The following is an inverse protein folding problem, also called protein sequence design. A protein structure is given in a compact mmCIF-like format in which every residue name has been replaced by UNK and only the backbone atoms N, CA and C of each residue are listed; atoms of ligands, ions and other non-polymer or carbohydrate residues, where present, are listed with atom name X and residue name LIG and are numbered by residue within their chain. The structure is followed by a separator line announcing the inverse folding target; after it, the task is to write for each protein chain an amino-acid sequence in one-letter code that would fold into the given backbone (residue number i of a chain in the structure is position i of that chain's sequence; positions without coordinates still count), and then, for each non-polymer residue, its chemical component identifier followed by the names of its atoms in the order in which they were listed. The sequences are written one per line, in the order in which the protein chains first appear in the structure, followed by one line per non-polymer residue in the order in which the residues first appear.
data_IF_731194988495
#
_entry.id   IF_731194988495
#
_cell.length_a   1.000
_cell.length_b   1.000
_cell.length_c   1.000
_cell.angle_alpha   90.00
_cell.angle_beta   90.00
_cell.angle_gamma   90.00
#
_symmetry.space_group_name_H-M   'P 1'
#
loop_
_entity.id
_entity.type
_entity.pdbx_description
1 polymer ?
#
# COMPACT_ATOMS: atom_id res chain seq x y z
N UNK A 1 16.90 20.45 -0.25
CA UNK A 1 16.52 19.93 -1.08
C UNK A 1 15.15 20.73 -2.28
N UNK A 2 14.56 20.82 -0.90
CA UNK A 2 12.97 21.46 -1.31
C UNK A 2 13.01 23.20 -1.89
N UNK A 3 14.22 23.29 -1.22
CA UNK A 3 14.05 24.74 -1.72
C UNK A 3 14.66 25.03 -3.05
N UNK A 4 15.77 24.21 -3.50
CA UNK A 4 16.01 24.02 -4.56
C UNK A 4 14.81 23.88 -5.79
N UNK A 5 14.35 22.89 -5.87
CA UNK A 5 12.92 22.58 -6.41
C UNK A 5 11.81 24.07 -6.61
N UNK A 6 11.86 24.38 -5.15
CA UNK A 6 11.29 25.76 -5.53
C UNK A 6 11.93 26.78 -6.26
N UNK A 7 13.33 26.84 -6.35
CA UNK A 7 13.61 28.07 -6.98
C UNK A 7 13.13 28.08 -8.46
N UNK A 8 13.69 26.45 -8.94
CA UNK A 8 13.30 25.97 -10.69
C UNK A 8 11.74 26.13 -10.68
N UNK A 9 11.05 26.43 -10.05
CA UNK A 9 9.52 26.75 -10.11
C UNK A 9 8.52 25.30 -9.65
N UNK A 10 9.22 24.04 -9.27
CA UNK A 10 8.67 23.18 -8.59
C UNK A 10 7.30 23.42 -7.29
N UNK A 11 6.06 23.49 -7.35
CA UNK A 11 4.86 23.70 -6.18
C UNK A 11 4.44 22.43 -5.97
N UNK A 12 4.09 22.49 -4.06
CA UNK A 12 3.83 21.07 -3.74
C UNK A 12 4.69 20.43 -3.51
N UNK A 13 3.99 18.65 -2.97
CA UNK A 13 5.01 17.59 -2.57
C UNK A 13 5.56 16.76 -3.00
N UNK A 14 6.98 16.43 -3.01
CA UNK A 14 7.67 15.68 -3.73
C UNK A 14 8.19 14.54 -2.64
N UNK A 15 8.51 13.36 -3.21
CA UNK A 15 8.93 12.34 -2.37
C UNK A 15 10.75 12.27 -3.00
N UNK A 16 11.58 11.51 -2.29
CA UNK A 16 12.72 11.18 -1.81
C UNK A 16 13.10 9.65 -1.16
N UNK A 17 13.65 8.80 -2.28
CA UNK A 17 14.34 7.30 -2.07
C UNK A 17 15.68 7.25 -1.45
N UNK A 18 15.87 6.90 -0.42
CA UNK A 18 17.09 6.64 0.39
C UNK A 18 18.03 5.58 -0.03
N UNK A 19 19.36 5.30 0.03
CA UNK A 19 20.12 4.05 -0.01
C UNK A 19 20.48 4.09 1.18
N UNK A 20 20.00 3.38 2.40
CA UNK A 20 21.00 3.23 3.81
C UNK A 20 21.82 1.49 3.76
N UNK A 21 22.74 2.22 3.90
CA UNK A 21 23.67 1.32 3.89
C UNK A 21 24.13 0.58 5.54
N UNK A 22 23.61 -0.59 5.57
CA UNK A 22 22.91 -1.13 7.24
C UNK A 22 24.12 -1.71 7.87
N UNK A 23 25.97 -1.64 7.40
CA UNK A 23 26.75 -2.06 7.87
C UNK A 23 27.42 -0.77 8.22
N UNK A 24 27.44 0.33 7.47
CA UNK A 24 28.03 1.94 8.19
C UNK A 24 27.15 3.11 8.53
N UNK A 25 25.89 2.27 8.15
CA UNK A 25 24.75 3.15 8.55
C UNK A 25 24.79 4.94 7.77
N UNK A 26 25.30 4.87 6.57
CA UNK A 26 25.48 5.80 5.70
C UNK A 26 24.10 6.03 4.74
N UNK A 27 23.70 7.24 4.67
CA UNK A 27 22.52 7.61 3.89
C UNK A 27 22.95 7.83 2.37
N UNK A 28 22.77 7.59 1.59
CA UNK A 28 22.83 8.37 0.12
C UNK A 28 21.13 8.62 -0.60
N UNK A 29 21.40 9.35 -1.09
CA UNK A 29 20.00 9.68 -2.11
C UNK A 29 20.22 9.17 -3.68
N UNK A 30 18.89 8.29 -3.43
CA UNK A 30 18.74 6.75 -4.75
C UNK A 30 17.69 8.08 -5.49
N UNK A 31 16.67 8.75 -5.67
CA UNK A 31 15.81 8.97 -6.33
C UNK A 31 14.93 10.05 -5.77
N UNK A 32 14.97 11.10 -6.35
CA UNK A 32 14.18 12.25 -6.65
C UNK A 32 12.66 12.05 -7.37
N UNK A 33 11.21 11.95 -6.63
CA UNK A 33 10.26 11.66 -7.21
C UNK A 33 8.95 13.58 -6.81
N UNK A 34 9.41 14.09 -7.69
CA UNK A 34 8.65 15.33 -8.08
C UNK A 34 7.10 15.09 -8.11
N UNK A 35 6.40 13.94 -7.95
CA UNK A 35 5.43 13.74 -8.17
C UNK A 35 4.33 12.39 -7.17
N UNK A 36 3.35 12.22 -7.29
CA UNK A 36 2.31 11.10 -6.81
C UNK A 36 2.92 9.88 -6.62
N UNK A 37 3.45 9.43 -5.53
CA UNK A 37 3.63 8.26 -5.71
C UNK A 37 2.88 7.11 -4.86
N UNK A 38 3.16 5.58 -4.86
CA UNK A 38 2.27 4.75 -4.04
C UNK A 38 2.48 4.94 -3.27
N UNK A 39 3.20 5.12 -2.39
CA UNK A 39 4.07 5.29 -0.47
C UNK A 39 3.16 6.89 -0.38
N UNK A 40 2.52 8.35 -1.10
CA UNK A 40 1.98 9.29 -0.69
C UNK A 40 0.60 8.29 0.00
N UNK A 41 -0.21 7.32 -0.32
CA UNK A 41 -1.37 6.75 0.37
C UNK A 41 -0.92 7.02 1.59
N UNK A 42 0.22 5.93 2.29
CA UNK A 42 0.53 5.74 3.41
C UNK A 42 1.05 6.65 4.39
N UNK A 43 1.94 7.78 3.59
CA UNK A 43 2.26 9.23 4.13
C UNK A 43 1.12 10.06 4.62
N UNK A 44 0.17 10.18 3.57
CA UNK A 44 -1.24 10.89 3.78
C UNK A 44 -2.08 10.28 4.96
N UNK A 45 -2.00 9.25 5.18
CA UNK A 45 -2.86 8.79 6.46
C UNK A 45 -2.20 9.09 7.67
N UNK A 46 -1.00 8.78 8.20
CA UNK A 46 0.15 9.39 9.02
C UNK A 46 -0.51 10.99 9.09
N UNK A 47 -0.44 11.38 8.25
CA UNK A 47 -1.08 13.25 8.60
C UNK A 47 -2.55 13.13 8.72
N UNK A 48 -3.20 12.40 8.22
CA UNK A 48 -4.92 12.71 8.67
C UNK A 48 -5.13 11.97 9.94
N UNK A 49 -4.26 11.06 10.24
CA UNK A 49 -4.74 10.71 11.62
C UNK A 49 -3.95 11.58 12.77
N UNK A 50 -3.46 12.44 12.41
CA UNK A 50 -2.86 13.15 13.50
C UNK A 50 -3.79 14.81 13.22
N UNK A 51 -4.59 14.81 12.38
CA UNK A 51 -5.67 15.95 12.03
C UNK A 51 -4.86 17.09 11.22
N UNK A 52 -3.81 16.69 10.76
CA UNK A 52 -2.94 16.87 9.96
C UNK A 52 -3.47 17.03 8.41
N UNK A 53 -3.33 18.15 7.68
CA UNK A 53 -3.62 18.27 6.19
C UNK A 53 -2.96 17.67 5.61
N UNK A 54 -3.47 16.53 4.51
CA UNK A 54 -2.61 15.30 3.55
C UNK A 54 -1.99 15.89 3.16
N UNK A 55 -0.28 15.96 2.62
CA UNK A 55 0.21 16.64 2.22
C UNK A 55 -0.14 16.72 0.24
N UNK A 56 -0.98 15.92 -0.22
CA UNK A 56 -1.55 15.53 -1.60
C UNK A 56 -2.35 17.71 -1.69
N UNK A 57 -3.08 17.76 -0.05
CA UNK A 57 -3.96 18.96 -0.92
C UNK A 57 -3.20 20.18 -0.74
N UNK A 58 -1.73 20.45 -0.33
CA UNK A 58 -0.75 21.20 -0.58
C UNK A 58 -0.72 21.55 -2.31
N UNK A 59 -0.37 20.67 -2.68
CA UNK A 59 -0.55 20.05 -4.36
C UNK A 59 -1.90 20.68 -4.96
N UNK A 60 -3.31 20.85 -4.28
CA UNK A 60 -4.01 20.89 -4.98
C UNK A 60 -4.08 22.57 -4.80
N UNK A 61 -4.05 23.27 -3.30
CA UNK A 61 -3.81 24.36 -3.25
C UNK A 61 -3.03 25.29 -3.88
N UNK A 62 -1.71 24.82 -4.05
CA UNK A 62 -0.78 25.07 -4.90
C UNK A 62 -1.58 25.12 -7.33
N UNK A 63 -2.13 24.27 -7.04
CA UNK A 63 -3.01 23.73 -8.56
C UNK A 63 -4.42 24.68 -8.65
N UNK A 64 -4.66 24.97 -7.45
CA UNK A 64 -6.23 26.14 -7.54
C UNK A 64 -6.00 27.53 -7.35
N UNK A 65 -4.51 28.17 -7.23
CA UNK A 65 -3.91 29.37 -6.74
C UNK A 65 -5.26 30.01 -5.17
N UNK A 66 -5.07 28.75 -4.29
CA UNK A 66 -5.46 29.43 -3.01
C UNK A 66 -3.96 29.94 -2.20
N UNK A 67 -4.07 31.09 -1.76
CA UNK A 67 -3.24 31.48 -0.68
C UNK A 67 -3.33 30.79 0.61
N UNK A 68 -1.79 30.05 1.07
CA UNK A 68 -2.31 29.53 2.58
C UNK A 68 -1.04 29.81 3.15
N UNK A 69 -1.13 29.74 4.17
CA UNK A 69 0.41 29.63 5.29
C UNK A 69 0.65 28.52 6.07
N UNK A 70 2.11 28.14 6.20
CA UNK A 70 2.25 26.65 6.55
C UNK A 70 3.34 27.12 7.59
N UNK A 71 3.58 26.62 8.76
CA UNK A 71 4.46 26.58 9.54
C UNK A 71 5.58 25.46 9.56
N UNK A 72 6.53 25.43 8.83
CA UNK A 72 6.99 23.79 8.34
C UNK A 72 7.81 23.30 9.87
N UNK A 73 8.15 24.24 10.20
CA UNK A 73 9.26 23.76 11.77
C UNK A 73 8.09 23.06 12.57
N UNK A 74 7.05 23.96 13.23
CA UNK A 74 5.42 23.46 13.89
C UNK A 74 5.51 22.22 13.47
N UNK A 75 5.22 21.60 11.86
CA UNK A 75 4.50 20.65 10.98
C UNK A 75 5.86 19.45 11.73
N UNK A 76 7.11 19.71 11.35
CA UNK A 76 8.13 18.24 11.72
C UNK A 76 8.38 18.31 13.09
N UNK A 77 7.93 19.73 13.87
CA UNK A 77 7.71 19.11 15.65
C UNK A 77 7.08 18.00 15.69
N UNK A 78 5.73 18.19 15.13
CA UNK A 78 4.13 17.31 15.58
C UNK A 78 4.72 16.04 14.90
N UNK A 79 5.14 15.72 14.03
CA UNK A 79 5.36 14.50 13.10
C UNK A 79 6.45 14.01 13.74
N UNK A 80 7.55 14.57 14.14
CA UNK A 80 8.88 13.92 14.79
C UNK A 80 8.30 13.34 16.59
N UNK A 81 7.21 13.61 16.88
CA UNK A 81 6.84 12.73 18.21
C UNK A 81 6.56 11.66 18.25
N UNK A 82 7.22 11.29 18.61
CA UNK A 82 6.87 9.21 18.58
C UNK A 82 5.46 9.10 19.02
N UNK A 83 4.51 9.56 19.86
CA UNK A 83 3.43 9.43 19.87
C UNK A 83 2.42 9.43 18.54
N UNK A 84 3.12 10.13 17.63
CA UNK A 84 2.51 9.97 15.93
C UNK A 84 3.13 9.39 15.05
N UNK A 85 4.02 8.24 15.53
CA UNK A 85 3.97 6.92 14.77
C UNK A 85 3.23 5.98 15.03
N UNK A 86 2.59 6.22 14.28
CA UNK A 86 1.44 4.24 14.06
C UNK A 86 2.15 3.87 13.09
N UNK A 87 2.36 2.53 13.37
CA UNK A 87 2.87 1.41 12.64
C UNK A 87 1.65 1.40 11.64
N UNK A 88 2.16 1.03 10.62
CA UNK A 88 0.99 0.81 9.81
C UNK A 88 1.80 -0.44 8.32
N UNK A 89 1.57 -1.36 8.00
CA UNK A 89 1.73 -2.17 6.72
C UNK A 89 0.68 -1.63 5.37
N UNK A 90 1.35 -1.37 4.52
CA UNK A 90 1.01 -1.94 3.04
C UNK A 90 1.46 -2.81 2.47
N UNK A 91 0.94 -3.73 1.90
CA UNK A 91 1.63 -5.31 1.34
C UNK A 91 0.88 -5.72 0.14
N UNK A 92 1.10 -5.76 -0.94
CA UNK A 92 1.11 -6.53 -2.21
C UNK A 92 0.84 -7.70 -2.01
N UNK A 93 0.27 -8.65 -2.07
CA UNK A 93 0.35 -9.93 -2.13
C UNK A 93 0.46 -10.30 -3.83
N UNK A 94 1.08 -10.89 -4.38
CA UNK A 94 1.39 -11.64 -4.96
C UNK A 94 1.22 -13.47 -5.63
N UNK A 95 0.73 -13.45 -6.69
CA UNK A 95 1.57 -15.11 -7.07
C UNK A 95 2.40 -15.08 -7.09
N UNK A 96 3.32 -16.21 -6.41
CA UNK A 96 4.10 -16.25 -5.92
C UNK A 96 4.76 -17.79 -6.31
N UNK A 97 3.26 -18.71 -6.57
CA UNK A 97 3.79 -20.44 -7.13
C UNK A 97 3.60 -20.36 -8.47
N UNK A 98 4.17 -21.10 -9.28
CA UNK A 98 4.40 -21.63 -10.99
C UNK A 98 2.84 -21.86 -11.53
N UNK A 99 2.16 -21.08 -10.96
CA UNK A 99 1.08 -22.07 -11.51
C UNK A 99 0.27 -20.62 -12.59
N UNK A 100 -0.68 -21.20 -13.47
CA UNK A 100 -1.71 -20.32 -14.79
C UNK A 100 -2.73 -21.30 -14.37
N UNK A 101 -3.71 -20.25 -14.02
CA UNK A 101 -4.88 -21.05 -13.97
C UNK A 101 -6.19 -19.32 -13.62
N UNK A 102 -7.40 -19.98 -14.48
CA UNK A 102 -8.34 -19.35 -14.26
C UNK A 102 -9.29 -19.05 -12.56
N UNK A 103 -8.87 -17.61 -12.49
CA UNK A 103 -9.57 -17.55 -11.11
C UNK A 103 -11.39 -17.35 -10.78
N UNK A 104 -11.86 -18.49 -10.67
CA UNK A 104 -13.33 -18.74 -10.38
C UNK A 104 -14.10 -18.36 -9.07
N UNK A 105 -12.88 -18.11 -8.23
CA UNK A 105 -14.04 -17.38 -7.15
C UNK A 105 -12.57 -16.25 -6.35
N UNK A 106 -12.91 -14.92 -5.79
CA UNK A 106 -11.99 -14.35 -5.15
C UNK A 106 -12.28 -13.51 -4.05
N UNK A 107 -11.78 -13.16 -3.35
CA UNK A 107 -12.13 -12.61 -2.19
C UNK A 107 -12.30 -10.91 -2.19
N UNK A 108 -13.58 -10.75 -1.60
CA UNK A 108 -14.20 -8.90 -1.22
C UNK A 108 -13.49 -7.98 -1.14
N UNK A 109 -13.43 -7.41 -1.83
CA UNK A 109 -12.40 -5.63 -1.25
C UNK A 109 -13.39 -5.46 0.01
N UNK A 110 -12.62 -4.91 1.41
CA UNK A 110 -13.52 -4.59 2.18
C UNK A 110 -12.57 -4.51 3.29
N UNK A 111 -12.86 -5.18 4.95
CA UNK A 111 -12.37 -5.09 5.86
C UNK A 111 -12.71 -7.19 6.09
N UNK A 112 -11.23 -7.54 6.50
CA UNK A 112 -11.03 -8.53 7.01
C UNK A 112 -10.75 -8.24 8.27
N UNK A 113 -10.82 -9.53 9.24
CA UNK A 113 -10.98 -10.02 10.31
C UNK A 113 -9.76 -11.39 10.55
N UNK A 114 -8.91 -11.30 11.00
CA UNK A 114 -7.73 -12.21 11.37
C UNK A 114 -8.56 -12.79 12.81
N UNK A 115 -9.55 -14.01 13.18
CA UNK A 115 -9.83 -14.31 14.61
C UNK A 115 -8.33 -14.80 14.70
N UNK A 116 -7.71 -14.90 16.35
CA UNK A 116 -6.97 -15.47 17.41
C UNK A 116 -7.01 -17.26 16.82
N UNK A 117 -8.02 -17.67 16.85
CA UNK A 117 -8.20 -18.95 15.93
C UNK A 117 -9.37 -19.07 14.74
N UNK A 118 -8.88 -19.63 13.96
CA UNK A 118 -9.96 -20.17 12.36
C UNK A 118 -9.07 -19.38 11.43
N UNK A 119 -10.08 -19.39 10.21
CA UNK A 119 -9.81 -18.93 8.77
C UNK A 119 -10.42 -17.20 8.92
N UNK A 120 -9.69 -16.17 8.10
CA UNK A 120 -10.11 -14.96 7.90
C UNK A 120 -11.70 -15.05 7.26
N UNK A 121 -12.58 -14.04 8.00
CA UNK A 121 -13.38 -13.61 8.10
C UNK A 121 -13.98 -12.19 7.23
N UNK A 122 -14.72 -12.10 6.44
CA UNK A 122 -14.85 -10.96 5.79
C UNK A 122 -15.90 -10.53 6.77
N UNK A 123 -15.96 -8.85 6.82
CA UNK A 123 -16.15 -8.31 8.15
C UNK A 123 -17.42 -7.35 7.22
N UNK A 124 -16.61 -6.50 6.23
CA UNK A 124 -17.64 -5.41 6.09
C UNK A 124 -16.47 -4.81 4.67
N UNK A 125 -18.17 -4.49 3.72
CA UNK A 125 -17.24 -3.59 2.85
C UNK A 125 -17.28 -2.23 2.60
N UNK A 126 -16.55 -1.24 2.35
CA UNK A 126 -16.01 0.02 2.59
C UNK A 126 -14.69 -0.06 1.98
N UNK A 127 -14.83 0.90 1.34
CA UNK A 127 -13.58 1.95 0.38
C UNK A 127 -12.49 2.81 1.14
N UNK A 128 -12.92 2.84 2.31
CA UNK A 128 -12.08 3.76 3.10
C UNK A 128 -11.51 3.03 4.22
N UNK A 129 -9.94 2.45 4.05
CA UNK A 129 -9.00 1.92 5.05
C UNK A 129 -8.60 2.58 6.22
N UNK A 130 -8.87 4.01 6.63
CA UNK A 130 -8.85 4.28 7.81
C UNK A 130 -9.99 3.69 9.08
N UNK A 131 -10.99 3.01 8.74
CA UNK A 131 -11.56 2.37 9.19
C UNK A 131 -11.04 1.14 10.39
N UNK A 132 -10.17 0.93 9.71
CA UNK A 132 -9.11 -0.19 10.43
C UNK A 132 -8.61 -0.11 11.86
N UNK A 133 -9.24 -0.73 12.82
CA UNK A 133 -9.32 -0.62 14.27
C UNK A 133 -7.82 -0.82 15.09
N UNK A 134 -7.64 -1.93 14.74
CA UNK A 134 -6.64 -2.93 15.19
C UNK A 134 -5.47 -3.65 14.20
N UNK A 135 -4.71 -4.47 15.17
CA UNK A 135 -3.93 -5.14 14.11
C UNK A 135 -4.91 -6.63 13.54
N UNK A 136 -5.99 -6.64 14.05
CA UNK A 136 -7.01 -7.79 13.68
C UNK A 136 -7.51 -7.91 12.65
N UNK A 137 -7.62 -6.60 12.54
CA UNK A 137 -8.53 -6.20 10.79
C UNK A 137 -7.34 -5.71 10.15
N UNK A 138 -8.16 -6.29 8.72
CA UNK A 138 -6.81 -5.62 7.42
C UNK A 138 -7.99 -5.70 6.72
N UNK A 139 -8.08 -4.07 5.74
CA UNK A 139 -8.09 -3.53 4.65
C UNK A 139 -7.83 -4.35 3.25
N UNK A 140 -8.58 -4.96 2.81
CA UNK A 140 -8.61 -5.48 1.47
C UNK A 140 -8.87 -5.11 0.17
N UNK A 141 -7.93 -4.74 -0.83
CA UNK A 141 -8.05 -4.08 -2.53
C UNK A 141 -7.87 -5.29 -2.92
N UNK A 142 -8.75 -5.92 -3.49
CA UNK A 142 -8.94 -7.13 -4.54
C UNK A 142 -7.91 -6.27 -5.90
N UNK A 143 -7.15 -6.97 -6.78
CA UNK A 143 -6.71 -6.63 -7.81
C UNK A 143 -7.15 -7.71 -9.08
N UNK A 144 -7.14 -9.34 -8.24
CA UNK A 144 -7.12 -10.02 -9.45
C UNK A 144 -8.77 -10.71 -9.17
N UNK A 145 -9.58 -10.94 -10.04
CA UNK A 145 -11.14 -11.17 -9.57
C UNK A 145 -11.72 -12.40 -10.97
N UNK A 146 -12.89 -12.65 -10.55
CA UNK A 146 -13.17 -13.73 -11.12
C UNK A 146 -13.58 -13.32 -12.69
N UNK A 147 -13.12 -14.92 -12.94
CA UNK A 147 -12.74 -14.43 -14.55
C UNK A 147 -11.38 -14.39 -15.71
N UNK A 148 -10.71 -13.84 -14.27
CA UNK A 148 -9.06 -12.72 -14.76
C UNK A 148 -7.95 -14.25 -14.18
N UNK A 149 -6.80 -14.31 -14.64
CA UNK A 149 -5.56 -15.46 -13.81
C UNK A 149 -5.35 -14.59 -12.63
N UNK A 150 -4.43 -15.93 -12.31
CA UNK A 150 -3.65 -15.82 -11.83
C UNK A 150 -2.22 -16.56 -12.49
N UNK A 151 -0.97 -16.04 -12.37
CA UNK A 151 0.00 -16.05 -13.19
C UNK A 151 1.34 -15.98 -12.00
N UNK A 152 2.15 -16.12 -12.21
CA UNK A 152 3.78 -15.88 -11.38
C UNK A 152 4.00 -14.39 -11.87
N UNK A 153 4.10 -13.68 -10.51
CA UNK A 153 4.37 -12.18 -10.14
C UNK A 153 3.06 -11.45 -10.37
N UNK A 154 1.74 -11.93 -10.75
CA UNK A 154 0.73 -11.67 -10.83
C UNK A 154 0.07 -10.92 -9.43
N UNK A 155 -0.45 -9.65 -9.47
CA UNK A 155 -0.92 -9.09 -8.53
C UNK A 155 -2.55 -9.50 -7.94
N UNK A 156 -2.64 -10.20 -6.94
CA UNK A 156 -3.63 -10.65 -6.39
C UNK A 156 -4.25 -9.45 -5.89
N UNK A 157 -4.26 -8.58 -4.90
CA UNK A 157 -4.48 -7.58 -4.11
C UNK A 157 -3.76 -6.86 -3.53
N UNK A 158 -3.80 -5.96 -2.58
CA UNK A 158 -3.51 -4.63 -1.71
C UNK A 158 -3.69 -5.31 -0.24
N UNK A 159 -3.51 -5.16 1.03
CA UNK A 159 -3.43 -5.44 2.26
C UNK A 159 -2.77 -4.23 2.80
N UNK A 160 -3.91 -3.59 3.87
CA UNK A 160 -3.62 -2.50 4.18
C UNK A 160 -3.94 -2.25 5.80
N UNK A 161 -3.29 -2.40 6.98
CA UNK A 161 -3.27 -2.90 8.50
C UNK A 161 -2.65 -2.02 9.13
N UNK A 162 -2.90 -2.10 10.91
CA UNK A 162 -2.12 -1.93 11.66
C UNK A 162 -0.81 -2.61 11.90
N UNK A 163 0.28 -1.73 12.60
CA UNK A 163 1.47 -2.81 13.00
C UNK A 163 2.43 -3.15 11.64
N UNK A 164 3.42 -3.57 12.28
CA UNK A 164 4.52 -4.16 10.77
C UNK A 164 4.16 -5.29 11.02
N UNK A 165 4.82 -6.20 9.88
CA UNK A 165 4.68 -7.18 8.90
C UNK A 165 5.81 -8.08 9.09
N UNK A 166 7.50 -7.37 9.64
CA UNK A 166 8.40 -7.47 9.62
C UNK A 166 9.13 -7.33 10.98
N UNK A 167 10.02 -8.35 11.67
CA UNK A 167 10.83 -7.82 12.78
C UNK A 167 11.98 -6.98 11.81
N UNK A 168 12.95 -6.47 12.92
CA UNK A 168 14.08 -5.99 12.47
C UNK A 168 15.08 -6.21 11.80
N UNK A 169 15.14 -7.80 12.23
CA UNK A 169 15.87 -8.94 11.22
C UNK A 169 15.66 -8.86 9.56
N UNK A 170 14.11 -8.45 9.10
CA UNK A 170 13.69 -8.37 8.01
C UNK A 170 12.77 -9.54 7.49
N UNK A 171 12.65 -10.62 9.08
CA UNK A 171 11.44 -11.66 8.70
C UNK A 171 10.44 -11.83 9.17
N UNK A 172 9.61 -11.96 8.12
CA UNK A 172 7.94 -11.61 8.30
C UNK A 172 7.54 -13.12 9.20
N UNK A 173 6.73 -11.66 10.05
CA UNK A 173 5.83 -12.10 11.33
C UNK A 173 4.96 -13.11 10.81
N UNK A 174 4.45 -13.88 12.18
CA UNK A 174 3.65 -15.33 11.97
C UNK A 174 2.38 -14.71 11.31
N UNK A 175 1.92 -13.16 11.88
CA UNK A 175 0.73 -12.73 11.60
C UNK A 175 0.81 -12.24 10.43
N UNK A 176 1.80 -12.22 9.77
CA UNK A 176 1.78 -11.45 8.36
C UNK A 176 1.77 -12.62 7.35
N UNK A 177 2.38 -13.73 7.47
CA UNK A 177 1.80 -15.37 6.96
C UNK A 177 0.60 -15.36 6.89
N UNK A 178 0.14 -15.55 8.39
CA UNK A 178 -1.70 -16.14 8.74
C UNK A 178 -2.10 -14.90 7.51
N UNK A 179 -2.09 -13.77 7.40
CA UNK A 179 -2.83 -12.68 6.18
C UNK A 179 -2.48 -13.09 5.00
N UNK A 180 -1.46 -13.56 4.25
CA UNK A 180 -0.76 -14.00 3.38
C UNK A 180 -1.46 -15.05 3.29
N UNK A 181 -1.02 -16.22 3.90
CA UNK A 181 -1.97 -17.52 3.52
C UNK A 181 -3.65 -17.56 3.52
N UNK A 182 -4.38 -17.18 4.64
CA UNK A 182 -5.76 -16.40 4.81
C UNK A 182 -6.25 -15.92 3.72
N UNK A 183 -6.03 -14.93 2.91
CA UNK A 183 -6.37 -14.18 1.80
C UNK A 183 -5.85 -15.15 0.47
N UNK A 184 -5.27 -15.97 0.27
CA UNK A 184 -4.88 -17.25 -0.80
C UNK A 184 -5.60 -17.65 -0.64
N UNK A 185 -6.41 -18.14 0.19
CA UNK A 185 -6.72 -19.59 0.62
C UNK A 185 -8.41 -19.27 0.45
N UNK A 186 -8.60 -17.71 0.36
CA UNK A 186 -10.20 -16.99 -0.42
C UNK A 186 -10.64 -17.09 -2.15
N UNK A 187 -9.14 -17.31 -2.75
CA UNK A 187 -8.83 -17.23 -3.96
C UNK A 187 -9.62 -19.20 -4.15
N UNK A 188 -10.35 -19.24 -4.84
CA UNK A 188 -10.68 -20.48 -6.47
C UNK A 188 -10.02 -20.27 -7.37
N UNK A 189 -9.76 -21.61 -8.31
CA UNK A 189 -9.17 -21.36 -9.31
C UNK A 189 -9.79 -22.75 -10.26
N UNK A 190 -8.97 -22.90 -11.44
CA UNK A 190 -9.33 -24.12 -12.33
C UNK A 190 -8.09 -23.38 -13.35
N UNK A 191 -6.98 -24.91 -13.86
CA UNK A 191 -6.31 -25.06 -15.01
C UNK A 191 -7.08 -24.40 -15.92
N UNK A 192 -5.92 -23.98 -16.68
CA UNK A 192 -6.50 -23.34 -18.38
C UNK A 192 -6.50 -24.71 -18.91
N UNK A 193 -7.91 -24.73 -20.09
CA UNK A 193 -8.57 -25.22 -20.98
C UNK A 193 -7.52 -24.74 -22.47
N UNK A 194 -6.67 -26.03 -22.39
CA UNK A 194 -5.68 -25.10 -23.82
C UNK A 194 -6.67 -24.66 -25.33
N UNK A 195 -7.76 -25.47 -24.96
CA UNK A 195 -8.95 -25.15 -26.10
C UNK A 195 -9.89 -23.68 -26.00
N UNK A 196 -9.98 -23.33 -24.07
CA UNK A 196 -10.76 -22.21 -24.42
C UNK A 196 -9.72 -20.87 -24.78
N UNK A 197 -10.08 -20.29 -25.66
CA UNK A 197 -9.26 -18.83 -25.70
C UNK A 197 -9.63 -17.76 -24.76
N UNK A 198 -8.38 -17.02 -24.26
CA UNK A 198 -8.36 -16.54 -23.19
C UNK A 198 -9.54 -15.44 -23.27
N UNK A 199 -10.24 -14.98 -22.47
CA UNK A 199 -11.83 -14.30 -22.49
C UNK A 199 -10.98 -12.58 -22.01
N UNK A 200 -10.10 -12.36 -21.37
CA UNK A 200 -9.23 -11.26 -21.70
C UNK A 200 -7.77 -11.57 -22.21
N UNK A 201 -6.97 -11.29 -22.71
CA UNK A 201 -5.28 -11.46 -23.42
C UNK A 201 -4.87 -11.13 -21.57
N UNK A 202 -4.07 -11.84 -20.80
CA UNK A 202 -3.07 -11.50 -19.92
C UNK A 202 -2.54 -9.89 -20.68
N UNK A 203 -2.63 -8.76 -19.88
CA UNK A 203 -1.69 -7.25 -20.37
C UNK A 203 -0.27 -8.05 -19.30
N UNK A 204 0.62 -8.35 -19.92
CA UNK A 204 1.82 -7.88 -18.81
C UNK A 204 1.99 -6.63 -18.79
N UNK A 205 1.80 -6.11 -17.09
CA UNK A 205 2.33 -4.84 -16.60
C UNK A 205 0.99 -4.06 -16.43
N UNK A 206 -0.12 -4.63 -16.88
CA UNK A 206 -1.54 -3.96 -16.51
C UNK A 206 -1.31 -3.46 -15.27
N UNK A 207 -1.26 -2.11 -14.74
CA UNK A 207 -1.06 -1.13 -13.42
C UNK A 207 0.07 -1.62 -13.07
N UNK A 208 1.07 -0.60 -13.12
CA UNK A 208 1.62 -0.16 -12.92
C UNK A 208 1.31 1.41 -11.95
N UNK A 209 0.92 1.16 -10.39
CA UNK A 209 0.95 2.45 -10.03
C UNK A 209 1.32 3.79 -10.28
N UNK A 210 1.05 4.86 -11.04
CA UNK A 210 1.37 5.96 -11.79
C UNK A 210 0.94 7.37 -10.52
#
# INVERSE_FOLDING_TARGET
MGERLRQEGYRGYFELDFLLDADTGDLWLGELNPRVTGASSITNVTAVAYGDMPLFLFRLLEFMDVEYEIDVEELNERWAQVQNLDEWTQFILKQTEDVTERITRAPASGIWRMPEAGALRFDRRVTDWHTVSDESEAFFLRIAGEGQYRYPGADLGILVTRGRFMNDEHELLDRARGWISGVKAQYASVPLDPDEPPMFEPEPFGFKIL
#
